data_IF_802549833941
#
_entry.id   IF_802549833941
#
_cell.length_a   1.000
_cell.length_b   1.000
_cell.length_c   1.000
_cell.angle_alpha   90.00
_cell.angle_beta   90.00
_cell.angle_gamma   90.00
#
_symmetry.space_group_name_H-M   'P 1'
#
loop_
_entity.id
_entity.type
_entity.pdbx_description
1 polymer ?
#
# COMPACT_ATOMS: atom_id res chain seq x y z
N UNK A 1 17.80 13.15 12.82
CA UNK A 1 17.09 13.73 14.24
C UNK A 1 15.95 14.16 13.65
N UNK A 2 15.16 14.14 14.08
CA UNK A 2 13.71 15.09 14.28
C UNK A 2 14.11 15.98 15.70
N UNK A 3 12.84 16.91 15.44
CA UNK A 3 12.41 18.27 16.12
C UNK A 3 13.18 17.70 17.56
N UNK A 4 12.97 16.44 18.64
CA UNK A 4 13.33 16.22 19.37
C UNK A 4 15.03 15.74 19.74
N UNK A 5 15.68 15.89 18.84
CA UNK A 5 17.12 15.25 18.97
C UNK A 5 17.34 13.98 18.66
N UNK A 6 16.13 13.03 19.09
CA UNK A 6 16.33 11.85 19.18
C UNK A 6 16.37 11.15 17.69
N UNK A 7 16.87 9.81 17.69
CA UNK A 7 16.30 9.52 16.31
C UNK A 7 15.16 8.94 16.24
N UNK A 8 14.52 8.98 14.84
CA UNK A 8 13.29 8.45 14.45
C UNK A 8 12.84 7.00 14.45
N UNK A 9 12.06 6.63 15.42
CA UNK A 9 11.51 5.09 15.18
C UNK A 9 10.97 5.12 14.32
N UNK A 10 11.38 3.76 13.65
CA UNK A 10 10.95 2.96 12.54
C UNK A 10 9.96 2.14 12.31
N UNK A 11 9.18 1.63 12.58
CA UNK A 11 8.59 0.36 12.22
C UNK A 11 8.09 0.21 10.79
N UNK A 12 8.71 -1.37 10.24
CA UNK A 12 8.76 -1.85 8.62
C UNK A 12 7.71 -3.28 9.04
N UNK A 13 6.56 -2.89 7.79
CA UNK A 13 5.59 -3.80 7.38
C UNK A 13 5.59 -4.22 6.09
N UNK A 14 5.95 -5.76 5.68
CA UNK A 14 6.21 -6.22 4.62
C UNK A 14 6.13 -7.32 4.59
N UNK A 15 5.08 -8.32 3.99
CA UNK A 15 5.57 -9.84 4.08
C UNK A 15 6.85 -10.24 3.63
N UNK A 16 7.26 -9.72 2.60
CA UNK A 16 8.84 -10.32 1.89
C UNK A 16 10.44 -10.14 2.76
N UNK A 17 10.08 -11.12 3.58
CA UNK A 17 11.42 -11.03 4.74
C UNK A 17 12.91 -10.67 4.09
N UNK A 18 12.85 -11.09 2.66
CA UNK A 18 14.42 -10.26 2.31
C UNK A 18 14.04 -8.55 1.75
N UNK A 19 13.03 -8.29 1.40
CA UNK A 19 12.92 -7.22 0.98
C UNK A 19 12.80 -6.04 2.09
N UNK A 20 11.88 -6.72 3.38
CA UNK A 20 12.37 -6.05 4.67
C UNK A 20 13.52 -5.96 5.49
N UNK A 21 14.28 -6.69 5.09
CA UNK A 21 15.85 -7.08 5.81
C UNK A 21 16.91 -6.32 5.21
N UNK A 22 16.50 -5.80 3.60
CA UNK A 22 17.09 -4.96 2.74
C UNK A 22 16.57 -3.23 3.50
N UNK A 23 15.10 -2.75 3.22
CA UNK A 23 15.18 -1.85 4.20
C UNK A 23 15.44 -1.12 5.29
N UNK A 24 15.52 -2.68 6.17
CA UNK A 24 16.16 -2.18 7.43
C UNK A 24 16.93 -1.72 7.64
N UNK A 25 18.05 -2.38 6.52
CA UNK A 25 19.51 -1.92 6.48
C UNK A 25 19.74 -0.90 6.10
N UNK A 26 18.59 -0.60 4.95
CA UNK A 26 19.20 0.87 4.55
C UNK A 26 18.48 1.87 5.57
N UNK A 27 17.70 1.93 6.30
CA UNK A 27 17.14 3.00 6.89
C UNK A 27 18.33 2.95 8.13
N UNK A 28 19.08 1.72 8.73
CA UNK A 28 19.88 1.96 9.63
C UNK A 28 21.90 2.66 9.53
N UNK A 29 21.49 2.46 8.01
CA UNK A 29 22.58 3.55 7.76
C UNK A 29 22.67 4.85 8.05
N UNK A 30 21.72 5.49 7.99
CA UNK A 30 21.27 6.97 8.95
C UNK A 30 21.02 6.52 10.14
N UNK A 31 22.15 6.63 11.04
CA UNK A 31 21.93 7.27 12.51
C UNK A 31 21.10 7.97 13.26
N UNK A 32 20.34 8.98 12.31
CA UNK A 32 19.14 9.27 12.94
C UNK A 32 17.88 8.53 12.94
N UNK A 33 17.80 7.54 12.18
CA UNK A 33 17.24 6.68 12.35
C UNK A 33 16.81 5.14 13.01
N UNK A 34 16.42 4.61 13.68
CA UNK A 34 15.76 3.40 14.34
C UNK A 34 14.94 2.35 13.63
N UNK A 35 15.47 1.54 13.26
CA UNK A 35 13.97 0.15 13.10
C UNK A 35 13.61 -0.17 14.42
N UNK A 36 12.29 0.03 14.88
CA UNK A 36 11.93 -0.68 16.52
C UNK A 36 11.27 -1.47 16.49
N UNK A 37 10.45 -2.21 15.03
CA UNK A 37 9.64 -3.38 15.04
C UNK A 37 9.87 -3.69 13.71
N UNK A 38 9.58 -4.94 13.05
CA UNK A 38 8.69 -5.58 12.49
C UNK A 38 8.04 -6.03 12.65
N UNK A 39 7.21 -6.24 11.08
CA UNK A 39 5.69 -6.76 11.03
C UNK A 39 5.64 -7.97 9.58
N UNK A 40 4.92 -8.55 9.68
CA UNK A 40 4.56 -9.53 8.28
C UNK A 40 3.49 -9.51 7.68
N UNK A 41 2.55 -9.01 8.39
CA UNK A 41 1.29 -8.80 8.45
C UNK A 41 0.53 -7.95 8.96
N UNK A 42 -0.77 -7.11 8.86
CA UNK A 42 -1.77 -6.21 9.73
C UNK A 42 -1.63 -6.59 11.08
N UNK A 43 -1.85 -7.72 11.80
CA UNK A 43 -2.44 -7.93 12.74
C UNK A 43 -0.89 -7.43 13.66
N UNK A 44 0.11 -8.09 13.60
CA UNK A 44 1.49 -7.50 14.05
C UNK A 44 1.92 -6.55 13.90
N UNK A 45 1.54 -5.59 12.75
CA UNK A 45 1.76 -4.83 12.95
C UNK A 45 1.00 -3.68 13.77
N UNK A 46 -0.52 -3.61 13.67
CA UNK A 46 -1.22 -3.33 14.51
C UNK A 46 -0.76 -3.57 16.10
N UNK A 47 -0.28 -4.40 16.47
CA UNK A 47 0.16 -4.56 17.86
C UNK A 47 1.58 -3.85 18.32
N UNK A 48 2.35 -4.01 17.04
CA UNK A 48 4.22 -3.42 17.15
C UNK A 48 3.38 -1.85 17.20
N UNK A 49 2.44 -1.58 16.40
CA UNK A 49 2.28 -0.01 16.59
C UNK A 49 2.14 0.42 17.84
N UNK A 50 1.42 -0.42 18.59
CA UNK A 50 0.96 -0.10 19.95
C UNK A 50 2.27 -0.46 20.88
N UNK A 51 2.94 -1.20 20.67
CA UNK A 51 3.80 -1.32 21.95
C UNK A 51 5.09 -0.69 21.99
N UNK A 52 4.90 -0.34 20.99
CA UNK A 52 6.41 0.36 20.24
C UNK A 52 6.35 1.93 19.72
N UNK A 53 4.91 2.22 19.62
CA UNK A 53 5.07 3.68 19.71
C UNK A 53 5.31 4.08 18.52
N UNK A 54 5.59 3.56 17.19
CA UNK A 54 6.79 4.58 16.13
C UNK A 54 6.64 5.74 16.04
N UNK A 55 7.67 6.55 15.47
CA UNK A 55 7.11 8.08 14.75
C UNK A 55 7.25 7.54 13.62
N UNK A 56 7.28 6.73 12.84
CA UNK A 56 6.73 6.11 11.21
C UNK A 56 6.78 4.94 11.15
N UNK A 57 5.24 4.42 10.91
CA UNK A 57 5.15 3.42 10.26
C UNK A 57 4.80 3.14 8.59
N UNK A 58 6.38 2.36 8.14
CA UNK A 58 6.51 2.26 6.80
C UNK A 58 5.31 0.88 6.28
N UNK A 59 4.59 0.85 5.73
CA UNK A 59 3.53 -0.13 5.36
C UNK A 59 3.44 -0.23 3.87
N UNK A 60 3.59 -1.64 3.66
CA UNK A 60 3.19 -2.41 2.59
C UNK A 60 1.92 -2.25 2.10
N UNK A 61 1.46 -2.38 0.60
CA UNK A 61 0.04 -2.50 0.39
C UNK A 61 -0.25 -3.63 0.63
N UNK A 62 0.50 -4.77 -0.66
CA UNK A 62 -0.04 -5.77 -0.54
C UNK A 62 0.51 -6.69 0.97
N UNK A 63 -0.28 -6.56 1.59
CA UNK A 63 -0.28 -7.60 3.06
C UNK A 63 -1.16 -8.91 2.94
N UNK A 64 -1.01 -9.98 3.56
CA UNK A 64 -1.51 -11.20 3.64
C UNK A 64 -2.71 -11.23 4.12
N UNK A 65 -4.33 -11.76 3.52
CA UNK A 65 -5.64 -11.27 4.05
C UNK A 65 -6.40 -9.69 4.71
N UNK A 66 -5.34 -8.92 5.31
CA UNK A 66 -5.91 -7.59 5.75
C UNK A 66 -5.01 -6.48 4.96
N UNK A 67 -5.58 -5.81 3.22
CA UNK A 67 -4.72 -4.65 2.84
C UNK A 67 -3.94 -3.85 3.61
N UNK A 68 -2.59 -3.14 3.32
CA UNK A 68 -1.93 -2.53 4.11
C UNK A 68 -2.79 -0.91 4.37
N UNK A 69 -3.75 -0.14 3.34
CA UNK A 69 -4.77 0.47 3.10
C UNK A 69 -5.56 0.31 4.38
N UNK A 70 -5.90 -0.91 4.84
CA UNK A 70 -7.26 -1.06 5.97
C UNK A 70 -6.23 -0.87 7.34
N UNK A 71 -5.12 -2.23 6.99
CA UNK A 71 -4.58 -1.67 8.58
C UNK A 71 -4.06 -0.27 8.76
N UNK A 72 -3.90 0.31 7.83
CA UNK A 72 -3.92 2.42 8.27
C UNK A 72 -4.56 2.69 8.27
N UNK A 73 -5.61 2.25 7.80
CA UNK A 73 -6.79 3.01 8.70
C UNK A 73 -7.17 2.44 10.02
N UNK A 74 -6.93 1.42 10.43
CA UNK A 74 -6.81 1.20 11.64
C UNK A 74 -5.96 1.33 13.00
N UNK A 75 -4.81 1.53 12.25
CA UNK A 75 -3.61 2.32 12.83
C UNK A 75 -4.17 3.28 13.31
N UNK A 76 -4.39 4.53 12.47
CA UNK A 76 -5.22 5.73 12.85
C UNK A 76 -6.35 5.60 13.87
N UNK A 77 -7.19 5.14 13.35
CA UNK A 77 -8.26 4.77 14.23
C UNK A 77 -7.90 4.37 16.19
N UNK A 78 -6.80 4.01 15.66
CA UNK A 78 -6.88 3.65 17.23
C UNK A 78 -5.40 4.61 18.07
N UNK A 79 -4.69 5.26 17.13
CA UNK A 79 -3.93 6.26 17.34
C UNK A 79 -3.89 7.38 16.26
N UNK A 80 -4.51 8.38 16.68
CA UNK A 80 -4.80 9.26 15.82
C UNK A 80 -3.70 10.18 15.22
N UNK A 81 -2.52 10.44 15.84
CA UNK A 81 -1.18 10.52 15.79
C UNK A 81 -0.96 9.69 15.01
N UNK A 82 -1.09 8.32 14.51
CA UNK A 82 -0.08 7.34 13.59
C UNK A 82 0.46 8.11 12.93
N UNK A 83 1.58 8.39 11.99
CA UNK A 83 2.56 8.68 10.99
C UNK A 83 2.46 7.89 10.02
N UNK A 84 1.61 7.33 8.93
CA UNK A 84 1.76 6.24 8.29
C UNK A 84 2.93 6.43 6.92
N UNK A 85 3.36 6.04 6.42
CA UNK A 85 4.04 5.97 4.72
C UNK A 85 3.55 4.59 4.15
N UNK A 86 2.94 4.85 2.76
CA UNK A 86 2.56 3.61 2.12
C UNK A 86 3.55 3.26 1.29
N UNK A 87 4.01 1.86 1.64
CA UNK A 87 5.45 1.67 0.41
C UNK A 87 5.29 0.75 0.47
N UNK A 88 4.83 0.65 -1.60
CA UNK A 88 4.27 -0.17 -2.15
C UNK A 88 5.18 -0.17 -3.64
N UNK A 89 4.92 -1.18 -4.34
CA UNK A 89 4.75 -1.47 -5.94
C UNK A 89 3.76 -0.85 -6.94
N UNK A 90 2.58 -0.50 -6.12
CA UNK A 90 1.88 0.16 -6.82
C UNK A 90 1.36 1.46 -7.17
N UNK A 91 1.78 2.74 -8.37
CA UNK A 91 1.75 3.73 -8.93
C UNK A 91 0.84 4.23 -9.24
N UNK A 92 -0.38 3.78 -9.37
CA UNK A 92 -1.37 3.95 -9.71
C UNK A 92 -2.31 5.03 -8.57
N UNK A 93 -2.97 5.75 -9.23
CA UNK A 93 -3.58 7.31 -8.17
C UNK A 93 -4.57 6.81 -7.47
N UNK A 94 -5.40 5.73 -7.71
CA UNK A 94 -6.23 5.37 -7.12
C UNK A 94 -5.79 4.48 -5.66
N UNK A 95 -4.47 3.79 -5.78
CA UNK A 95 -3.67 3.45 -4.27
C UNK A 95 -3.48 4.87 -3.11
N UNK A 96 -2.74 5.37 -4.16
CA UNK A 96 -2.06 6.77 -3.05
C UNK A 96 -3.63 7.88 -2.68
N UNK A 97 -4.88 7.81 -3.24
CA UNK A 97 -6.33 8.27 -2.98
C UNK A 97 -6.16 7.76 -2.05
N UNK A 98 -6.71 6.37 -1.75
CA UNK A 98 -7.16 5.47 -0.63
C UNK A 98 -6.33 5.85 0.06
N UNK A 99 -4.98 5.60 0.07
CA UNK A 99 -4.17 6.06 1.33
C UNK A 99 -4.09 6.73 2.04
N UNK A 100 -4.10 8.14 1.66
CA UNK A 100 -4.20 9.31 1.96
C UNK A 100 -6.04 9.45 3.16
N UNK A 101 -6.81 8.82 2.01
CA UNK A 101 -8.46 8.90 3.21
C UNK A 101 -8.29 7.33 3.59
N UNK A 102 -7.11 6.93 4.04
CA UNK A 102 -7.41 5.46 5.03
C UNK A 102 -6.44 6.67 6.16
N UNK A 103 -5.99 7.88 5.89
CA UNK A 103 -5.01 8.44 7.20
C UNK A 103 -3.36 8.62 6.95
N UNK A 104 -3.22 7.78 5.74
CA UNK A 104 -1.86 7.98 5.79
C UNK A 104 -1.20 9.47 5.02
N UNK A 105 0.09 9.36 5.81
CA UNK A 105 0.71 10.74 5.61
C UNK A 105 1.81 10.84 4.35
N UNK A 106 2.41 9.64 3.99
CA UNK A 106 3.17 9.25 2.63
C UNK A 106 3.30 8.37 1.70
N UNK A 107 3.00 8.92 0.60
CA UNK A 107 3.07 7.41 -0.41
C UNK A 107 4.39 7.69 -1.14
N UNK A 108 5.01 6.45 -1.00
CA UNK A 108 6.66 5.94 -2.14
C UNK A 108 5.94 4.47 -2.78
N UNK A 109 6.82 5.07 -4.34
CA UNK A 109 6.70 3.44 -4.99
C UNK A 109 8.14 3.10 -4.52
N UNK A 110 8.17 1.72 -4.40
CA UNK A 110 9.23 0.21 -4.39
C UNK A 110 10.03 0.74 -5.59
N UNK A 111 9.07 1.31 -6.80
CA UNK A 111 10.67 1.16 -8.23
C UNK A 111 11.00 2.64 -7.96
N UNK A 112 10.76 3.70 -6.83
CA UNK A 112 11.82 4.84 -6.77
C UNK A 112 13.26 4.68 -5.90
N UNK A 113 14.01 5.72 -6.59
CA UNK A 113 15.24 4.86 -5.78
C UNK A 113 15.31 5.09 -4.51
N UNK A 114 16.52 4.07 -3.65
CA UNK A 114 16.35 3.86 -2.13
C UNK A 114 16.20 4.58 -1.13
N UNK A 115 17.16 5.76 -1.93
CA UNK A 115 17.61 7.07 -0.99
C UNK A 115 15.91 7.54 -0.65
N UNK A 116 15.00 7.62 -1.23
CA UNK A 116 13.81 8.47 -1.13
C UNK A 116 13.09 8.23 -0.22
N UNK A 117 13.25 6.55 0.35
CA UNK A 117 12.70 5.90 1.07
C UNK A 117 13.14 6.61 2.77
N UNK A 118 14.59 7.33 2.78
CA UNK A 118 15.10 7.66 3.73
C UNK A 118 14.14 9.25 4.05
N UNK A 119 14.32 9.83 2.84
CA UNK A 119 14.11 11.31 2.79
C UNK A 119 12.15 11.08 3.13
N UNK A 120 11.78 10.28 2.57
CA UNK A 120 10.36 10.37 2.83
C UNK A 120 9.93 9.75 4.00
N UNK A 121 10.86 8.76 4.98
CA UNK A 121 10.68 8.67 6.55
C UNK A 121 10.72 10.12 7.41
N UNK A 122 11.78 10.61 7.12
CA UNK A 122 12.10 12.30 7.76
C UNK A 122 10.59 13.08 7.42
N UNK A 123 10.50 13.22 6.27
CA UNK A 123 9.33 13.94 5.49
C UNK A 123 8.06 14.19 6.90
N UNK A 124 7.93 12.44 6.64
CA UNK A 124 6.62 12.15 7.42
C UNK A 124 6.57 12.35 8.74
N UNK A 125 8.09 12.03 9.65
CA UNK A 125 8.37 12.13 10.78
C UNK A 125 8.17 13.60 11.39
N UNK A 126 8.36 14.55 10.47
CA UNK A 126 7.87 15.66 11.27
C UNK A 126 6.78 16.00 10.13
N UNK A 127 5.70 15.51 10.25
CA UNK A 127 4.42 15.54 9.93
C UNK A 127 3.88 15.89 8.68
N UNK A 128 4.77 16.16 7.82
CA UNK A 128 4.43 16.67 6.82
C UNK A 128 4.17 15.40 5.57
N UNK A 129 3.42 16.02 4.69
CA UNK A 129 3.26 15.27 3.37
C UNK A 129 4.19 14.70 2.43
N UNK A 130 4.49 13.74 2.24
CA UNK A 130 5.23 12.88 1.15
C UNK A 130 4.43 12.25 0.04
N UNK A 131 5.09 12.03 -0.91
CA UNK A 131 4.34 11.83 -2.51
C UNK A 131 5.24 11.79 -3.24
N UNK A 132 6.06 10.45 -3.38
CA UNK A 132 7.09 10.02 -4.98
C UNK A 132 6.65 10.49 -6.49
N UNK A 133 7.54 10.97 -7.00
CA UNK A 133 7.05 11.83 -8.26
C UNK A 133 6.52 10.92 -9.08
N UNK A 134 6.55 9.84 -9.71
CA UNK A 134 5.77 8.88 -10.04
C UNK A 134 4.29 9.11 -9.63
N UNK A 135 4.09 8.95 -8.18
CA UNK A 135 2.79 8.63 -7.99
C UNK A 135 2.02 10.01 -7.77
N UNK A 136 3.06 11.17 -7.75
CA UNK A 136 2.51 12.62 -7.74
C UNK A 136 1.87 12.78 -9.20
N UNK A 137 2.79 12.44 -10.13
CA UNK A 137 2.40 12.54 -11.88
C UNK A 137 1.20 11.84 -11.86
N UNK A 138 0.88 10.72 -11.71
CA UNK A 138 -0.34 10.03 -11.80
C UNK A 138 -1.52 10.61 -10.62
N UNK A 139 -1.17 10.94 -9.67
CA UNK A 139 -2.17 11.56 -9.18
C UNK A 139 -2.77 13.19 -9.66
N UNK A 140 -1.69 13.58 -10.43
CA UNK A 140 -2.20 15.13 -11.23
C UNK A 140 -2.83 14.74 -12.23
N UNK A 141 -2.79 13.48 -13.15
CA UNK A 141 -3.45 12.73 -14.40
C UNK A 141 -4.65 12.35 -14.12
N UNK A 142 -4.72 11.68 -12.96
CA UNK A 142 -6.30 11.25 -12.40
C UNK A 142 -7.07 12.49 -12.11
N UNK A 143 -6.46 13.78 -11.49
CA UNK A 143 -7.39 15.04 -11.23
C UNK A 143 -7.85 15.89 -12.20
N UNK A 144 -7.29 15.97 -13.51
CA UNK A 144 -7.44 16.13 -14.97
C UNK A 144 -8.59 15.98 -15.50
N UNK A 145 -9.12 14.66 -15.44
CA UNK A 145 -10.65 14.30 -15.91
C UNK A 145 -10.62 12.90 -16.28
N UNK A 146 -9.77 11.73 -15.42
CA UNK A 146 -9.86 10.55 -15.47
C UNK A 146 -10.52 10.07 -14.38
N UNK A 147 -11.71 10.03 -13.63
CA UNK A 147 -11.97 9.75 -12.95
C UNK A 147 -13.42 8.34 -13.45
N UNK A 148 -12.72 7.63 -13.97
CA UNK A 148 -12.88 6.09 -14.62
C UNK A 148 -13.97 5.21 -13.65
N UNK A 149 -14.65 4.32 -14.45
CA UNK A 149 -15.30 4.12 -13.69
C UNK A 149 -14.85 2.80 -12.92
N UNK A 150 -13.66 2.36 -12.58
CA UNK A 150 -12.46 1.67 -11.62
C UNK A 150 -12.71 2.26 -10.32
N UNK A 151 -13.26 3.61 -10.06
CA UNK A 151 -13.26 4.11 -8.79
C UNK A 151 -14.11 3.65 -8.12
N UNK A 152 -15.37 2.85 -8.40
CA UNK A 152 -16.30 1.95 -7.81
C UNK A 152 -15.53 0.71 -7.19
N UNK A 153 -14.14 0.16 -7.47
CA UNK A 153 -13.74 -0.82 -7.03
C UNK A 153 -12.88 -0.61 -5.45
N UNK A 154 -13.00 -1.77 -4.75
CA UNK A 154 -12.16 -1.61 -3.48
C UNK A 154 -10.74 -2.05 -4.25
N UNK A 155 -10.05 -1.89 -3.11
CA UNK A 155 -8.51 -2.07 -3.08
C UNK A 155 -7.98 -3.80 -3.75
N UNK A 156 -8.69 -4.59 -2.77
CA UNK A 156 -8.17 -5.90 -3.26
C UNK A 156 -9.70 -6.63 -4.10
N UNK A 157 -10.29 -5.88 -5.11
CA UNK A 157 -10.84 -5.81 -5.86
C UNK A 157 -9.99 -5.30 -7.45
N UNK A 158 -9.68 -4.25 -7.09
CA UNK A 158 -8.34 -3.65 -8.17
C UNK A 158 -7.03 -4.68 -8.32
N UNK A 159 -6.74 -5.22 -7.31
CA UNK A 159 -5.39 -6.26 -6.79
C UNK A 159 -5.77 -7.30 -7.85
N UNK A 160 -6.84 -7.68 -7.65
CA UNK A 160 -7.40 -9.29 -8.37
C UNK A 160 -7.53 -9.05 -9.67
N UNK A 161 -8.05 -7.57 -10.01
CA UNK A 161 -8.47 -7.73 -11.42
C UNK A 161 -7.17 -7.33 -12.34
N UNK A 162 -5.93 -7.00 -11.33
CA UNK A 162 -5.41 -6.75 -12.27
C UNK A 162 -4.28 -7.96 -12.37
N UNK A 163 -4.36 -8.78 -11.24
CA UNK A 163 -3.61 -10.24 -11.33
C UNK A 163 -4.46 -11.15 -12.49
N UNK A 164 -5.98 -10.69 -12.74
CA UNK A 164 -6.51 -11.34 -13.82
C UNK A 164 -6.38 -10.99 -15.10
N UNK A 165 -6.17 -9.46 -15.42
CA UNK A 165 -5.82 -9.56 -16.86
C UNK A 165 -4.01 -9.44 -16.68
N UNK A 166 -3.36 -9.93 -16.35
CA UNK A 166 -2.29 -10.33 -16.46
C UNK A 166 -2.05 -11.78 -16.43
N UNK A 167 -3.36 -12.36 -16.31
CA UNK A 167 -3.22 -13.96 -17.07
C UNK A 167 -2.96 -14.93 -15.90
N UNK A 168 -3.11 -14.85 -14.39
CA UNK A 168 -3.00 -15.68 -13.45
C UNK A 168 -4.65 -15.94 -13.45
N UNK A 169 -4.10 -17.61 -12.64
CA UNK A 169 -5.77 -18.03 -12.55
C UNK A 169 -6.07 -17.79 -11.20
N UNK A 170 -7.42 -18.35 -10.92
CA UNK A 170 -7.90 -17.75 -9.27
C UNK A 170 -7.24 -18.48 -8.69
N UNK A 171 -6.57 -19.46 -8.40
CA UNK A 171 -6.16 -20.46 -7.23
C UNK A 171 -4.33 -19.22 -7.21
N UNK A 172 -3.52 -19.18 -8.27
CA UNK A 172 -2.39 -18.05 -8.06
C UNK A 172 -2.81 -16.84 -7.54
N UNK A 173 -3.73 -16.62 -7.90
CA UNK A 173 -4.03 -15.20 -7.10
C UNK A 173 -4.59 -15.42 -5.54
N UNK A 174 -5.44 -16.50 -5.10
CA UNK A 174 -5.82 -17.00 -3.79
C UNK A 174 -3.90 -17.12 -2.94
N UNK A 175 -2.98 -18.06 -4.04
CA UNK A 175 -1.65 -17.75 -2.96
C UNK A 175 -1.27 -16.40 -2.95
N UNK A 176 -0.85 -15.72 -3.51
CA UNK A 176 -0.35 -14.46 -3.93
C UNK A 176 -0.84 -13.70 -3.10
N UNK A 177 -2.61 -13.86 -2.74
CA UNK A 177 -2.96 -12.96 -2.00
C UNK A 177 -3.39 -13.36 -0.56
N UNK A 178 -2.76 -14.22 -0.40
CA UNK A 178 -3.19 -15.26 1.22
C UNK A 178 -4.65 -15.31 1.01
N UNK A 179 -5.34 -15.89 0.39
CA UNK A 179 -6.42 -15.67 0.37
C UNK A 179 -6.80 -17.45 -0.42
N UNK A 180 -8.09 -17.99 -0.18
CA UNK A 180 -8.97 -19.01 -0.89
C UNK A 180 -8.98 -18.35 -2.60
N UNK A 181 -8.98 -19.32 -3.32
CA UNK A 181 -9.40 -19.57 -5.07
C UNK A 181 -10.90 -19.16 -4.64
N UNK A 182 -11.76 -19.88 -3.73
CA UNK A 182 -12.96 -19.03 -3.68
C UNK A 182 -13.60 -17.78 -2.62
N UNK A 183 -12.58 -17.46 -2.55
CA UNK A 183 -12.27 -15.71 -1.96
C UNK A 183 -12.15 -14.83 -3.39
N UNK A 184 -11.31 -15.54 -4.08
CA UNK A 184 -10.95 -14.70 -5.52
C UNK A 184 -12.32 -14.81 -6.33
N UNK A 185 -12.66 -15.92 -6.57
CA UNK A 185 -14.15 -16.23 -7.06
C UNK A 185 -14.97 -14.89 -6.87
N UNK A 186 -15.09 -15.24 -5.30
CA UNK A 186 -16.35 -14.38 -4.92
C UNK A 186 -15.94 -12.40 -5.42
N UNK A 187 -14.71 -12.04 -4.99
CA UNK A 187 -14.40 -11.00 -5.69
C UNK A 187 -14.64 -10.49 -6.86
N UNK A 188 -14.01 -11.34 -7.63
CA UNK A 188 -14.04 -11.73 -9.63
C UNK A 188 -15.86 -11.10 -9.81
N UNK A 189 -16.74 -12.16 -9.12
CA UNK A 189 -17.88 -12.21 -9.18
C UNK A 189 -18.81 -10.53 -8.95
N UNK A 190 -18.18 -9.91 -7.69
CA UNK A 190 -18.73 -8.50 -7.60
C UNK A 190 -17.93 -7.29 -8.32
N UNK A 191 -16.74 -7.79 -8.67
CA UNK A 191 -16.30 -6.98 -10.20
C UNK A 191 -16.89 -7.12 -11.07
N UNK A 192 -17.41 -7.76 -11.91
CA UNK A 192 -18.03 -8.07 -12.85
C UNK A 192 -19.22 -7.27 -12.61
N UNK A 193 -20.23 -7.34 -11.56
CA UNK A 193 -21.12 -6.74 -11.43
C UNK A 193 -20.85 -5.35 -11.26
N UNK A 194 -19.84 -4.85 -10.78
CA UNK A 194 -19.46 -3.85 -10.61
C UNK A 194 -19.17 -2.84 -11.76
N UNK A 195 -18.54 -3.34 -12.55
CA UNK A 195 -17.99 -3.08 -14.44
C UNK A 195 -18.99 -3.71 -15.46
N UNK A 196 -20.06 -3.98 -14.75
CA UNK A 196 -21.48 -4.06 -16.09
C UNK A 196 -20.97 -6.06 -16.86
N UNK A 197 -19.72 -6.09 -16.26
CA UNK A 197 -19.27 -7.45 -17.02
C UNK A 197 -19.96 -8.64 -16.80
N UNK A 198 -20.55 -9.28 -18.10
CA UNK A 198 -21.26 -11.07 -17.86
C UNK A 198 -20.79 -12.13 -17.88
N UNK A 199 -19.30 -11.67 -18.21
CA UNK A 199 -18.05 -12.83 -18.62
C UNK A 199 -17.05 -12.72 -18.26
N UNK A 200 -15.80 -13.63 -17.66
CA UNK A 200 -14.57 -13.69 -17.39
C UNK A 200 -13.65 -12.60 -18.51
N UNK A 201 -14.02 -13.16 -19.80
CA UNK A 201 -13.58 -12.47 -20.72
C UNK A 201 -13.99 -11.03 -21.25
N UNK A 202 -15.39 -11.00 -21.31
CA UNK A 202 -15.72 -9.24 -20.94
C UNK A 202 -15.11 -8.63 -19.92
N UNK A 203 -14.85 -8.95 -19.04
CA UNK A 203 -14.50 -8.47 -17.56
C UNK A 203 -13.16 -7.88 -18.14
N UNK A 204 -12.01 -8.99 -18.65
CA UNK A 204 -10.73 -8.45 -19.17
C UNK A 204 -10.65 -7.53 -20.20
N UNK A 205 -11.52 -7.38 -21.40
CA UNK A 205 -11.77 -6.77 -22.26
C UNK A 205 -11.87 -4.95 -21.15
N UNK A 206 -12.88 -4.82 -20.38
CA UNK A 206 -13.57 -3.40 -19.77
C UNK A 206 -12.15 -3.10 -19.02
N UNK A 207 -11.38 -3.95 -18.41
CA UNK A 207 -10.43 -3.48 -17.37
C UNK A 207 -9.45 -3.24 -18.21
N UNK A 208 -9.03 -3.88 -19.36
CA UNK A 208 -8.12 -3.13 -20.30
C UNK A 208 -8.38 -1.76 -20.88
N UNK A 209 -9.77 -1.53 -21.23
CA UNK A 209 -10.13 -0.46 -21.87
C UNK A 209 -9.88 0.58 -20.46
N UNK A 210 -10.14 0.05 -19.12
CA UNK A 210 -9.74 1.17 -17.90
C UNK A 210 -8.38 1.27 -17.42
N UNK A 211 -7.71 0.88 -18.90
CA UNK A 211 -6.22 1.04 -18.26
C UNK A 211 -5.39 -0.08 -17.23
N UNK A 212 -6.11 -1.16 -16.85
CA UNK A 212 -5.62 -2.39 -16.32
C UNK A 212 -4.60 -3.08 -17.39
N UNK A 213 -3.43 -3.05 -16.97
CA UNK A 213 -2.63 -4.15 -18.19
C UNK A 213 -2.20 -5.00 -17.43
#
# INVERSE_FOLDING_TARGET
MNARGRAIKVLLVDDHAVVRQGYHRLLERDPAMQVVAEAANSRDAIECDRLFRPDVAVLDIALPGVSGIETARRMVAHRADARILMFSMYQDAIYASRAFAAGARGYLSKASAPELLVQAVRTVADGRRFVSPDVAEALAASAAGASGVGASLSVREHEILRLLTSGYELGEIGERLGVSAKTVANHQSAIKHKLGATSALQLILVARQLGFN
#
